data_IF_979748462883
#
_entry.id   IF_979748462883
#
_cell.length_a   1.000
_cell.length_b   1.000
_cell.length_c   1.000
_cell.angle_alpha   90.00
_cell.angle_beta   90.00
_cell.angle_gamma   90.00
#
_symmetry.space_group_name_H-M   'P 1'
#
loop_
_entity.id
_entity.type
_entity.pdbx_description
1 polymer ?
#
# COMPACT_ATOMS: atom_id res chain seq x y z
N UNK A 1 -35.94 -42.01 10.78
CA UNK A 1 -35.27 -40.77 11.23
C UNK A 1 -36.53 -39.61 11.96
N UNK A 2 -35.75 -38.77 13.13
CA UNK A 2 -36.79 -38.33 13.87
C UNK A 2 -37.88 -37.37 13.38
N UNK A 3 -37.21 -36.81 12.10
CA UNK A 3 -37.76 -36.12 11.38
C UNK A 3 -38.72 -36.22 10.28
N UNK A 4 -38.98 -37.51 10.09
CA UNK A 4 -39.98 -37.87 9.29
C UNK A 4 -40.99 -38.56 9.86
N UNK A 5 -40.89 -38.88 11.19
CA UNK A 5 -41.59 -39.53 11.93
C UNK A 5 -43.06 -38.01 12.44
N UNK A 6 -42.07 -37.12 12.93
CA UNK A 6 -42.70 -35.75 13.10
C UNK A 6 -43.86 -34.76 11.73
N UNK A 7 -43.23 -35.16 10.89
CA UNK A 7 -43.49 -35.25 9.28
C UNK A 7 -45.53 -35.30 9.14
N UNK A 8 -45.12 -36.59 8.98
CA UNK A 8 -45.96 -37.85 8.70
C UNK A 8 -47.31 -37.73 9.98
N UNK A 9 -46.60 -36.88 11.57
CA UNK A 9 -48.03 -36.53 12.50
C UNK A 9 -48.14 -35.51 11.96
N UNK A 10 -47.37 -34.82 11.00
CA UNK A 10 -48.29 -33.30 11.06
C UNK A 10 -47.91 -32.35 12.11
N UNK A 11 -46.72 -32.56 12.70
CA UNK A 11 -46.36 -32.39 13.92
C UNK A 11 -45.10 -30.78 13.56
N UNK A 12 -45.37 -29.53 14.53
CA UNK A 12 -44.52 -28.52 14.29
C UNK A 12 -43.13 -29.01 15.30
N UNK A 13 -41.86 -29.26 13.94
CA UNK A 13 -41.01 -29.57 14.87
C UNK A 13 -39.47 -27.85 15.08
N UNK A 14 -39.45 -27.08 14.11
CA UNK A 14 -38.91 -26.03 14.44
C UNK A 14 -39.33 -25.19 15.05
N UNK A 15 -38.52 -24.11 15.70
CA UNK A 15 -38.69 -23.24 16.37
C UNK A 15 -39.02 -22.27 15.63
N UNK A 16 -40.19 -21.40 15.90
CA UNK A 16 -40.75 -20.25 15.33
C UNK A 16 -39.77 -18.96 15.61
N UNK A 17 -39.39 -18.03 15.06
CA UNK A 17 -38.24 -17.42 15.02
C UNK A 17 -38.86 -16.64 16.12
N UNK A 18 -40.00 -15.65 16.14
CA UNK A 18 -40.35 -14.81 17.27
C UNK A 18 -41.28 -15.59 18.56
N UNK A 19 -40.56 -17.01 18.75
CA UNK A 19 -40.70 -16.90 19.62
C UNK A 19 -39.45 -17.10 21.14
N UNK A 20 -39.96 -16.16 21.75
CA UNK A 20 -38.72 -15.73 22.68
C UNK A 20 -39.24 -16.36 23.81
N UNK A 21 -38.28 -17.82 23.85
CA UNK A 21 -38.36 -18.36 25.32
C UNK A 21 -36.57 -18.42 25.78
N UNK A 22 -36.62 -18.62 26.71
CA UNK A 22 -35.07 -19.00 27.69
C UNK A 22 -34.65 -20.00 26.94
N UNK A 23 -33.12 -20.14 26.09
CA UNK A 23 -32.76 -20.74 25.77
C UNK A 23 -31.53 -21.41 26.53
N UNK A 24 -31.02 -22.37 26.39
CA UNK A 24 -29.58 -22.85 27.62
C UNK A 24 -28.59 -22.65 27.82
N UNK A 25 -28.32 -21.51 26.79
CA UNK A 25 -27.19 -20.33 27.00
C UNK A 25 -28.02 -19.03 26.75
N UNK A 26 -27.49 -18.60 27.94
CA UNK A 26 -27.71 -16.87 27.31
C UNK A 26 -27.40 -15.99 26.10
N UNK A 27 -27.89 -14.90 26.25
CA UNK A 27 -27.63 -14.13 24.78
C UNK A 27 -26.44 -13.39 25.20
N UNK A 28 -25.71 -12.90 26.25
CA UNK A 28 -24.74 -12.74 26.88
C UNK A 28 -23.74 -13.77 26.48
N UNK A 29 -23.90 -14.59 26.77
CA UNK A 29 -22.89 -16.08 26.44
C UNK A 29 -22.70 -15.98 24.42
N UNK A 30 -23.70 -16.09 24.03
CA UNK A 30 -23.39 -16.55 22.67
C UNK A 30 -23.04 -15.08 22.27
N UNK A 31 -23.11 -13.59 22.41
CA UNK A 31 -22.60 -12.77 21.82
C UNK A 31 -21.00 -12.98 22.24
N UNK A 32 -20.20 -13.39 23.17
CA UNK A 32 -18.99 -13.44 23.89
C UNK A 32 -18.12 -14.93 22.51
N UNK A 33 -19.06 -15.73 22.33
CA UNK A 33 -19.10 -17.25 21.58
C UNK A 33 -18.65 -15.91 20.00
N UNK A 34 -19.69 -15.11 19.09
CA UNK A 34 -19.72 -14.63 18.30
C UNK A 34 -18.55 -13.40 18.04
N UNK A 35 -17.89 -12.68 18.73
CA UNK A 35 -17.14 -12.15 19.09
C UNK A 35 -15.78 -12.73 18.89
N UNK A 36 -15.45 -13.84 19.36
CA UNK A 36 -14.25 -14.55 19.11
C UNK A 36 -14.31 -14.93 17.87
N UNK A 37 -15.44 -15.86 16.95
CA UNK A 37 -15.51 -16.33 16.12
C UNK A 37 -15.29 -15.30 15.12
N UNK A 38 -15.52 -13.72 14.80
CA UNK A 38 -15.16 -12.88 13.85
C UNK A 38 -14.00 -12.30 14.30
N UNK A 39 -13.16 -11.85 15.66
CA UNK A 39 -11.96 -12.13 15.55
C UNK A 39 -10.93 -13.18 14.98
N UNK A 40 -11.33 -14.41 15.20
CA UNK A 40 -10.67 -15.36 14.56
C UNK A 40 -10.61 -15.35 13.07
N UNK A 41 -11.74 -15.14 12.64
CA UNK A 41 -11.95 -14.94 11.10
C UNK A 41 -11.28 -13.67 10.40
N UNK A 42 -11.18 -12.37 11.29
CA UNK A 42 -10.57 -11.23 10.52
C UNK A 42 -9.17 -11.46 10.72
N UNK A 43 -8.62 -12.07 11.71
CA UNK A 43 -7.31 -12.55 11.99
C UNK A 43 -6.62 -13.22 10.67
N UNK A 44 -7.85 -14.69 10.37
CA UNK A 44 -7.20 -15.32 9.25
C UNK A 44 -7.11 -14.46 7.63
N UNK A 45 -8.22 -13.92 7.90
CA UNK A 45 -8.19 -12.70 6.83
C UNK A 45 -6.84 -12.09 6.76
N UNK A 46 -6.59 -11.02 7.64
CA UNK A 46 -5.23 -10.46 7.53
C UNK A 46 -4.28 -11.00 7.72
N UNK A 47 -3.59 -12.46 8.06
CA UNK A 47 -2.63 -13.37 7.31
C UNK A 47 -2.93 -13.38 6.30
N UNK A 48 -4.12 -13.61 5.38
CA UNK A 48 -3.62 -14.20 3.84
C UNK A 48 -3.39 -12.82 3.11
N UNK A 49 -4.32 -11.48 3.07
CA UNK A 49 -3.84 -10.47 3.14
C UNK A 49 -2.48 -9.82 2.56
N UNK A 50 -1.68 -10.38 4.34
CA UNK A 50 -0.24 -10.21 4.25
C UNK A 50 0.29 -11.47 3.48
N UNK A 51 -0.02 -12.52 2.92
CA UNK A 51 0.87 -13.21 2.30
C UNK A 51 0.83 -12.83 1.07
N UNK A 52 -0.69 -12.50 0.04
CA UNK A 52 -1.34 -12.19 -1.27
C UNK A 52 -0.17 -10.88 -1.66
N UNK A 53 -0.26 -9.82 -0.25
CA UNK A 53 0.47 -9.03 -0.45
C UNK A 53 2.54 -9.14 -0.99
N UNK A 54 2.86 -10.21 -0.13
CA UNK A 54 4.55 -10.91 0.10
C UNK A 54 4.61 -11.18 -1.75
N UNK A 55 3.46 -12.38 -2.14
CA UNK A 55 3.56 -12.68 -3.40
C UNK A 55 3.48 -12.07 -4.83
N UNK A 56 2.90 -10.55 -4.69
CA UNK A 56 2.79 -9.74 -5.48
C UNK A 56 4.26 -9.05 -5.16
N UNK A 57 4.62 -8.68 -4.55
CA UNK A 57 5.77 -8.29 -4.08
C UNK A 57 6.72 -8.78 -4.82
N UNK A 58 6.98 -10.05 -4.96
CA UNK A 58 8.13 -11.27 -4.88
C UNK A 58 7.59 -10.91 -6.97
N UNK A 59 6.53 -11.07 -7.06
CA UNK A 59 6.12 -11.09 -8.55
C UNK A 59 5.86 -9.95 -9.50
N UNK A 60 5.96 -8.90 -8.69
CA UNK A 60 5.90 -7.38 -9.36
C UNK A 60 6.90 -7.14 -10.31
N UNK A 61 7.96 -7.59 -10.16
CA UNK A 61 9.56 -7.35 -11.14
C UNK A 61 9.41 -8.10 -12.53
N UNK A 62 8.93 -9.36 -12.40
CA UNK A 62 8.61 -10.69 -13.20
C UNK A 62 7.30 -10.03 -14.15
N UNK A 63 6.33 -9.56 -13.52
CA UNK A 63 4.71 -9.14 -14.12
C UNK A 63 5.24 -7.49 -14.87
N UNK A 64 6.37 -6.29 -14.62
CA UNK A 64 6.43 -5.41 -14.88
C UNK A 64 7.66 -5.96 -16.28
N UNK A 65 8.14 -6.61 -16.05
CA UNK A 65 9.25 -7.08 -17.19
C UNK A 65 7.83 -7.82 -18.07
N UNK A 66 7.34 -8.79 -18.09
CA UNK A 66 6.76 -9.29 -18.84
C UNK A 66 5.48 -8.86 -19.96
N UNK A 67 5.25 -7.56 -19.00
CA UNK A 67 4.11 -6.47 -19.56
C UNK A 67 4.87 -5.37 -20.72
N UNK A 68 6.42 -5.49 -20.08
CA UNK A 68 7.13 -4.61 -21.18
C UNK A 68 7.51 -5.37 -22.56
N UNK A 69 7.45 -6.53 -22.35
CA UNK A 69 7.83 -7.67 -23.58
C UNK A 69 6.59 -7.65 -24.27
N UNK A 70 5.66 -7.95 -23.57
CA UNK A 70 4.26 -7.85 -24.12
C UNK A 70 3.67 -6.74 -24.99
N UNK A 71 3.96 -5.74 -24.21
CA UNK A 71 3.99 -4.18 -25.39
C UNK A 71 4.62 -3.91 -26.30
N UNK A 72 5.76 -4.46 -26.32
CA UNK A 72 6.79 -4.73 -27.26
C UNK A 72 6.50 -5.55 -28.13
N UNK A 73 6.12 -6.85 -28.19
CA UNK A 73 5.53 -7.63 -29.07
C UNK A 73 3.84 -7.10 -29.87
N UNK A 74 3.11 -6.62 -29.09
CA UNK A 74 2.03 -5.52 -29.94
C UNK A 74 1.95 -4.58 -30.92
N UNK A 75 3.41 -3.76 -30.16
CA UNK A 75 3.48 -2.77 -31.22
C UNK A 75 4.54 -3.23 -32.57
N UNK A 76 5.24 -4.10 -32.03
CA UNK A 76 5.79 -5.01 -33.67
C UNK A 76 4.58 -5.90 -34.42
N UNK A 77 3.57 -6.48 -33.75
CA UNK A 77 2.28 -7.12 -34.07
C UNK A 77 1.06 -6.03 -35.38
N UNK A 78 1.54 -4.97 -34.35
CA UNK A 78 0.82 -3.90 -34.89
C UNK A 78 1.49 -2.86 -36.30
N UNK A 79 2.37 -2.95 -36.24
CA UNK A 79 3.35 -2.49 -37.42
C UNK A 79 3.75 -3.19 -38.38
N UNK A 80 3.60 -4.50 -38.44
CA UNK A 80 3.77 -5.62 -39.40
C UNK A 80 2.24 -5.62 -39.75
N UNK A 81 1.20 -5.70 -39.19
CA UNK A 81 -0.32 -5.63 -39.47
C UNK A 81 -0.49 -4.34 -40.97
N UNK A 82 -0.01 -2.91 -40.24
CA UNK A 82 0.18 -1.78 -40.91
C UNK A 82 0.97 -1.99 -42.69
N UNK A 83 2.08 -2.61 -42.30
CA UNK A 83 3.23 -2.75 -43.56
C UNK A 83 2.36 -3.69 -44.11
N UNK A 84 1.89 -4.72 -44.23
CA UNK A 84 1.11 -6.05 -44.51
C UNK A 84 -0.36 -5.14 -45.55
N UNK A 85 -0.69 -4.06 -44.77
CA UNK A 85 -1.67 -3.13 -45.54
C UNK A 85 -1.19 -2.45 -46.27
N UNK A 86 -0.38 -1.60 -46.33
CA UNK A 86 0.42 -0.47 -47.10
C UNK A 86 1.07 -1.49 -48.38
N UNK A 87 1.52 -2.71 -48.15
CA UNK A 87 1.96 -3.49 -48.86
C UNK A 87 1.27 -3.95 -50.25
N UNK A 88 -0.60 -4.77 -49.43
CA UNK A 88 -1.63 -4.53 -50.34
C UNK A 88 -1.89 -3.98 -51.09
N UNK A 89 -2.21 -2.64 -50.47
CA UNK A 89 -2.31 -1.43 -51.07
C UNK A 89 -1.71 -0.78 -52.59
N UNK A 90 -0.25 -0.93 -52.40
CA UNK A 90 0.44 -0.93 -53.22
C UNK A 90 0.41 -1.81 -54.64
N UNK A 91 0.29 -3.19 -53.96
CA UNK A 91 0.33 -4.12 -54.88
C UNK A 91 -1.16 -4.38 -55.59
N UNK A 92 -2.29 -3.53 -55.10
CA UNK A 92 -3.49 -3.31 -56.16
C UNK A 92 -3.83 -2.31 -56.46
N UNK A 93 -3.17 -1.88 -57.43
CA UNK A 93 -2.72 -0.86 -58.72
C UNK A 93 -3.23 0.79 -57.73
N UNK A 94 -3.70 0.83 -56.59
CA UNK A 94 -4.10 2.24 -56.22
C UNK A 94 -2.76 3.44 -56.32
N UNK A 95 -2.38 3.79 -57.65
CA UNK A 95 -1.55 4.78 -58.07
C UNK A 95 -1.29 5.49 -56.96
N UNK A 96 -0.41 6.26 -56.45
CA UNK A 96 -0.26 7.74 -55.78
C UNK A 96 -0.36 8.71 -56.97
N UNK A 97 -1.27 9.13 -56.77
CA UNK A 97 -2.27 10.57 -57.42
C UNK A 97 -2.46 11.39 -56.60
N UNK A 98 -1.30 12.13 -55.78
CA UNK A 98 -2.00 13.81 -55.25
C UNK A 98 -1.95 13.14 -53.75
N UNK A 99 -1.13 13.36 -52.97
CA UNK A 99 -1.09 13.33 -51.43
C UNK A 99 0.48 13.41 -50.90
N UNK A 100 1.60 13.71 -51.52
CA UNK A 100 2.50 14.39 -50.33
C UNK A 100 1.34 14.96 -49.75
N UNK A 101 1.02 14.67 -48.60
CA UNK A 101 0.98 15.07 -46.98
C UNK A 101 2.27 15.24 -46.37
N UNK A 102 2.76 16.31 -47.03
CA UNK A 102 3.75 17.02 -46.51
C UNK A 102 3.17 17.75 -44.90
N UNK A 103 2.38 16.73 -44.29
CA UNK A 103 2.51 17.00 -43.03
C UNK A 103 4.31 17.41 -42.53
N UNK A 104 4.55 18.56 -42.97
CA UNK A 104 5.57 19.21 -42.40
C UNK A 104 5.43 18.84 -41.09
N UNK A 105 6.72 18.62 -40.27
CA UNK A 105 6.96 18.07 -39.29
C UNK A 105 7.33 19.58 -38.92
N UNK A 106 6.64 20.42 -39.16
CA UNK A 106 6.64 21.96 -38.54
C UNK A 106 7.80 22.69 -37.30
N UNK A 107 8.78 22.67 -37.18
CA UNK A 107 9.87 22.54 -36.52
C UNK A 107 9.42 23.11 -35.06
N UNK A 108 8.29 22.32 -34.51
CA UNK A 108 8.02 22.87 -33.00
C UNK A 108 8.51 22.66 -32.02
N UNK A 109 9.56 23.75 -32.09
CA UNK A 109 10.83 24.16 -31.23
C UNK A 109 11.02 22.90 -30.39
N UNK A 110 12.64 22.98 -31.19
CA UNK A 110 13.63 22.11 -30.37
C UNK A 110 13.36 22.78 -28.73
N UNK A 111 12.75 21.82 -27.90
CA UNK A 111 12.59 21.78 -26.65
C UNK A 111 14.08 22.13 -26.19
N UNK A 112 14.21 23.63 -25.77
CA UNK A 112 15.25 24.06 -25.29
C UNK A 112 15.35 23.67 -23.70
N UNK A 113 16.17 22.36 -23.93
CA UNK A 113 16.84 21.99 -22.89
C UNK A 113 17.64 23.28 -22.24
N UNK A 114 16.75 23.73 -21.04
CA UNK A 114 17.33 24.92 -20.85
C UNK A 114 18.55 24.41 -19.80
N UNK A 115 20.07 24.54 -20.38
CA UNK A 115 20.73 24.40 -19.49
C UNK A 115 21.36 25.39 -18.06
N UNK A 116 20.98 24.73 -17.23
CA UNK A 116 21.59 25.22 -16.00
C UNK A 116 20.53 26.19 -15.42
N UNK A 117 19.38 26.51 -15.59
CA UNK A 117 18.36 27.56 -15.09
C UNK A 117 18.24 26.73 -13.31
N UNK A 118 19.27 27.75 -12.34
CA UNK A 118 19.16 27.60 -10.98
C UNK A 118 18.26 28.40 -10.77
N UNK A 119 17.46 26.84 -10.48
CA UNK A 119 15.93 27.27 -9.43
C UNK A 119 15.85 28.53 -8.60
N UNK A 120 15.41 29.94 -8.80
CA UNK A 120 16.02 30.99 -7.16
C UNK A 120 15.30 29.93 -6.09
N UNK A 121 15.62 29.64 -4.92
CA UNK A 121 15.34 29.48 -3.98
C UNK A 121 15.90 28.10 -3.51
N UNK A 122 16.61 27.38 -4.17
CA UNK A 122 17.05 25.97 -4.12
C UNK A 122 18.76 25.57 -3.93
N UNK A 123 19.34 25.32 -2.99
CA UNK A 123 20.60 25.23 -3.08
C UNK A 123 20.81 24.20 -3.94
N UNK A 124 22.31 24.49 -4.60
CA UNK A 124 22.48 23.14 -5.32
C UNK A 124 22.71 22.26 -4.81
N UNK A 125 22.37 20.90 -5.07
CA UNK A 125 22.31 20.15 -4.51
C UNK A 125 21.55 19.28 -3.68
N UNK A 126 20.26 20.03 -3.09
CA UNK A 126 18.96 19.85 -2.30
C UNK A 126 18.05 19.31 -3.74
N UNK A 127 17.78 17.70 -3.77
CA UNK A 127 17.10 17.08 -4.09
C UNK A 127 15.29 17.10 -3.51
N UNK A 128 15.14 18.17 -2.74
CA UNK A 128 13.47 18.59 -2.42
C UNK A 128 13.27 19.41 -3.17
N UNK A 129 13.73 20.50 -4.13
CA UNK A 129 13.02 20.77 -5.00
C UNK A 129 12.12 22.22 -4.62
N UNK A 130 12.96 22.85 -3.12
CA UNK A 130 11.90 23.95 -2.92
C UNK A 130 10.81 23.44 -1.72
N UNK A 131 10.45 22.19 -2.02
CA UNK A 131 9.23 22.02 -0.86
C UNK A 131 9.24 21.76 0.54
N UNK A 132 10.51 22.08 1.36
CA UNK A 132 10.51 21.62 2.55
C UNK A 132 9.84 22.66 2.89
N UNK A 133 9.32 23.71 2.28
CA UNK A 133 9.14 25.01 3.73
C UNK A 133 7.62 25.17 3.46
N UNK A 134 6.72 24.67 2.51
CA UNK A 134 5.23 24.82 1.96
C UNK A 134 4.74 23.78 2.85
N UNK A 135 4.90 23.78 3.91
CA UNK A 135 3.79 22.70 4.26
C UNK A 135 3.13 23.50 5.93
N UNK A 136 2.09 24.31 5.80
CA UNK A 136 1.10 24.54 6.56
C UNK A 136 1.82 25.41 8.23
N UNK A 137 1.68 26.69 7.99
CA UNK A 137 2.03 27.48 9.00
C UNK A 137 1.31 27.11 10.55
N UNK A 138 2.43 26.75 11.34
CA UNK A 138 1.51 26.22 12.66
C UNK A 138 2.56 26.71 13.50
N UNK A 139 2.41 27.87 13.98
CA UNK A 139 3.36 28.38 15.51
C UNK A 139 3.15 27.30 16.11
N UNK A 140 4.26 27.01 16.87
CA UNK A 140 4.31 25.86 17.91
C UNK A 140 4.96 24.19 17.58
N UNK A 141 6.01 24.43 17.09
CA UNK A 141 7.01 23.17 17.80
C UNK A 141 8.47 23.22 18.60
N UNK A 142 7.48 22.59 19.28
CA UNK A 142 8.78 22.87 20.89
C UNK A 142 9.74 22.85 20.63
N UNK A 143 11.30 23.63 21.16
CA UNK A 143 12.35 23.58 21.13
C UNK A 143 12.61 22.27 21.41
N UNK A 144 12.09 21.60 22.12
CA UNK A 144 12.38 19.85 22.52
C UNK A 144 12.70 18.62 21.71
N UNK A 145 12.58 19.28 20.27
CA UNK A 145 12.61 18.25 19.28
C UNK A 145 14.34 18.28 18.68
N UNK A 146 14.82 19.66 18.73
CA UNK A 146 16.09 20.20 18.16
C UNK A 146 17.00 19.28 19.37
N UNK A 147 16.79 20.23 20.70
CA UNK A 147 17.46 20.07 21.84
C UNK A 147 17.80 18.34 22.17
N UNK A 148 16.67 17.14 21.94
CA UNK A 148 16.80 15.94 22.18
C UNK A 148 17.26 15.54 21.05
N UNK A 149 17.60 16.08 19.36
CA UNK A 149 18.14 15.18 18.10
C UNK A 149 19.86 15.72 18.19
N UNK A 150 19.81 16.88 19.03
CA UNK A 150 21.33 17.10 19.19
C UNK A 150 21.95 16.66 20.40
N UNK A 151 21.38 15.79 21.56
CA UNK A 151 21.81 15.43 22.62
C UNK A 151 21.95 14.17 21.79
N UNK A 152 21.02 13.41 20.92
CA UNK A 152 20.83 11.71 20.60
C UNK A 152 21.88 11.93 18.98
N UNK A 153 22.59 13.23 18.81
CA UNK A 153 23.14 12.76 17.38
C UNK A 153 24.60 13.72 17.34
N UNK A 154 24.30 14.36 18.43
CA UNK A 154 25.24 15.71 18.40
C UNK A 154 25.06 17.17 17.42
N UNK A 155 24.94 17.91 17.51
CA UNK A 155 24.74 19.10 16.93
C UNK A 155 25.30 19.53 15.21
N UNK A 156 24.43 19.25 14.38
CA UNK A 156 24.64 18.94 13.33
C UNK A 156 23.64 17.62 12.64
N UNK A 157 22.81 16.99 13.43
CA UNK A 157 22.40 16.61 13.07
C UNK A 157 23.44 14.66 13.19
N UNK A 158 23.04 13.69 12.34
CA UNK A 158 23.62 12.01 12.47
C UNK A 158 24.46 12.25 11.50
N UNK A 159 25.82 12.19 12.88
CA UNK A 159 27.55 12.49 12.05
C UNK A 159 27.97 10.79 12.18
N UNK A 160 27.97 10.42 11.15
CA UNK A 160 28.33 8.93 10.67
C UNK A 160 27.57 7.57 11.45
N UNK A 161 27.35 6.76 10.83
CA UNK A 161 27.09 5.44 11.13
C UNK A 161 27.11 4.76 12.52
N UNK A 162 27.59 5.90 13.12
CA UNK A 162 28.37 5.09 14.26
C UNK A 162 27.14 5.15 15.73
N UNK A 163 25.71 4.61 15.32
CA UNK A 163 25.23 4.72 16.12
C UNK A 163 24.16 3.29 15.11
N UNK A 164 24.80 2.32 14.20
CA UNK A 164 23.72 1.69 14.35
C UNK A 164 24.39 0.38 15.19
N UNK A 165 23.49 -0.89 15.42
CA UNK A 165 23.42 -2.09 16.58
C UNK A 165 24.86 -2.45 16.24
N UNK A 166 25.20 -3.02 16.68
CA UNK A 166 26.57 -3.81 16.42
C UNK A 166 25.93 -5.25 17.29
N UNK A 167 27.03 -6.28 16.80
CA UNK A 167 26.34 -7.56 18.01
C UNK A 167 26.41 -7.58 18.93
N UNK A 168 27.03 -6.64 19.53
CA UNK A 168 27.20 -6.61 20.94
C UNK A 168 25.93 -5.80 21.58
N UNK A 169 25.29 -5.07 21.07
CA UNK A 169 24.14 -4.11 21.55
C UNK A 169 22.85 -4.71 21.21
N UNK A 170 22.81 -5.99 20.09
CA UNK A 170 21.53 -6.32 20.00
C UNK A 170 20.82 -7.05 21.36
N UNK A 171 21.56 -7.40 22.52
CA UNK A 171 20.93 -8.34 23.35
C UNK A 171 21.36 -7.47 24.51
N UNK A 172 21.85 -6.14 24.82
CA UNK A 172 21.89 -5.73 25.82
C UNK A 172 20.38 -4.53 26.42
N UNK A 173 19.53 -5.93 27.14
CA UNK A 173 18.32 -5.49 27.95
C UNK A 173 18.64 -4.64 28.97
N UNK A 174 19.93 -4.30 29.67
CA UNK A 174 19.80 -4.02 30.86
C UNK A 174 19.74 -2.53 30.93
N UNK A 175 19.46 -1.74 29.94
CA UNK A 175 19.00 -0.18 29.96
C UNK A 175 17.08 -0.39 29.60
N UNK A 176 16.56 -1.54 29.73
CA UNK A 176 14.96 -1.62 29.70
C UNK A 176 14.68 -1.73 31.84
N UNK A 177 14.18 -0.15 31.67
CA UNK A 177 13.48 -0.11 32.79
C UNK A 177 12.36 -0.64 32.98
N UNK A 178 12.10 -1.74 33.71
CA UNK A 178 11.09 -2.68 34.22
C UNK A 178 10.05 -1.82 35.46
N UNK A 179 10.76 -0.67 35.15
CA UNK A 179 10.05 0.17 36.84
C UNK A 179 8.40 0.65 36.58
N UNK A 180 7.54 0.07 36.70
CA UNK A 180 6.43 0.76 37.47
C UNK A 180 4.54 1.02 36.25
N UNK A 181 4.49 -0.27 35.68
CA UNK A 181 3.57 -0.05 35.36
C UNK A 181 2.68 -1.31 36.42
N UNK A 182 2.89 -1.79 37.34
CA UNK A 182 1.79 -2.18 38.35
C UNK A 182 1.84 -1.39 39.61
N UNK A 183 0.89 -0.58 40.09
CA UNK A 183 0.18 -0.42 40.76
C UNK A 183 -1.26 -0.16 41.18
N UNK A 184 -1.75 -0.60 41.77
CA UNK A 184 -3.30 -1.12 41.55
C UNK A 184 -3.59 0.22 42.78
N UNK A 185 -4.09 1.48 41.94
CA UNK A 185 -4.67 2.31 42.18
C UNK A 185 -5.91 2.17 42.81
N UNK A 186 -6.68 1.57 43.89
CA UNK A 186 -7.76 1.21 44.62
C UNK A 186 -7.52 0.59 46.13
N UNK A 187 -7.25 1.60 46.78
CA UNK A 187 -7.57 1.39 48.25
C UNK A 187 -7.45 2.79 49.10
N UNK A 188 -8.42 3.30 48.74
CA UNK A 188 -9.24 4.14 49.81
C UNK A 188 -9.85 3.58 51.17
N UNK A 189 -9.27 3.28 52.54
CA UNK A 189 -9.73 3.40 53.17
C UNK A 189 -10.62 4.12 54.05
N UNK A 190 -11.73 3.38 54.48
CA UNK A 190 -12.78 4.21 55.77
C UNK A 190 -11.41 4.26 57.17
#
# INVERSE_FOLDING_TARGET
>A
MALEKFQSLGLPFLRPPDYYAEMVKTDTHMVKVKGRLLMEQKKMEEAEERRKAREAKKLAKEIQAQKLKERAKQKKEEIESVKKWRKQRQKSGFSDKGGEMDLSFEDGKAFNKSGGKKRPGVSPGDRSGGKARHGGGGKGKNPKKRDFRDSKFGFGGRKSMKKQNTAETTNDIRGFNNGSLSSNKRRKKS
#
